data_IF_689250729251
#
_entry.id   IF_689250729251
#
_cell.length_a   1.000
_cell.length_b   1.000
_cell.length_c   1.000
_cell.angle_alpha   90.00
_cell.angle_beta   90.00
_cell.angle_gamma   90.00
#
_symmetry.space_group_name_H-M   'P 1'
#
loop_
_entity.id
_entity.type
_entity.pdbx_description
1 polymer ?
#
# COMPACT_ATOMS: atom_id res chain seq x y z
N UNK A 1 -33.44 36.21 11.50
CA UNK A 1 -32.55 35.55 11.16
C UNK A 1 -32.57 33.88 10.49
N UNK A 2 -32.73 34.14 9.77
CA UNK A 2 -32.84 32.42 9.13
C UNK A 2 -31.56 31.02 9.83
N UNK A 3 -32.25 30.70 10.88
CA UNK A 3 -31.13 29.24 11.26
C UNK A 3 -30.96 28.53 10.55
N UNK A 4 -29.80 28.58 9.69
CA UNK A 4 -28.92 27.81 9.01
C UNK A 4 -29.26 26.32 9.69
N UNK A 5 -30.37 25.32 9.66
CA UNK A 5 -30.27 24.32 9.70
C UNK A 5 -29.09 23.50 9.50
N UNK A 6 -28.44 23.12 9.86
CA UNK A 6 -27.06 22.34 9.81
C UNK A 6 -28.33 20.92 9.66
N UNK A 7 -28.51 20.40 8.31
CA UNK A 7 -28.93 19.00 8.60
C UNK A 7 -27.48 17.90 9.13
N UNK A 8 -27.64 18.12 10.42
CA UNK A 8 -27.04 16.61 10.84
C UNK A 8 -27.32 15.77 9.97
N UNK A 9 -26.25 15.32 8.52
CA UNK A 9 -26.75 13.71 7.83
C UNK A 9 -25.98 12.95 8.74
N UNK A 10 -27.26 11.86 9.32
CA UNK A 10 -27.00 10.80 10.13
C UNK A 10 -26.02 9.74 9.52
N UNK A 11 -25.44 10.24 8.62
CA UNK A 11 -24.93 8.97 8.00
C UNK A 11 -23.69 8.84 7.88
N UNK A 12 -22.66 7.58 8.16
CA UNK A 12 -21.56 7.28 7.70
C UNK A 12 -20.57 8.26 7.12
N UNK A 13 -19.58 9.09 8.04
CA UNK A 13 -18.80 9.77 7.03
C UNK A 13 -18.49 8.97 6.16
N UNK A 14 -17.30 10.04 5.05
CA UNK A 14 -17.01 9.36 3.76
C UNK A 14 -15.84 8.24 3.91
N UNK A 15 -14.88 9.04 5.13
CA UNK A 15 -14.10 7.87 5.36
C UNK A 15 -14.10 7.09 6.74
N UNK A 16 -15.70 6.91 7.22
CA UNK A 16 -16.15 5.42 7.75
C UNK A 16 -16.54 4.64 6.15
N UNK A 17 -16.80 5.00 5.32
CA UNK A 17 -17.64 3.88 4.54
C UNK A 17 -16.37 3.84 3.48
N UNK A 18 -15.26 4.62 3.29
CA UNK A 18 -14.46 3.71 2.83
C UNK A 18 -13.35 2.73 3.72
N UNK A 19 -12.94 2.82 5.13
CA UNK A 19 -12.77 1.95 5.94
C UNK A 19 -13.84 0.41 5.89
N UNK A 20 -15.69 0.83 6.29
CA UNK A 20 -16.14 -0.39 5.51
C UNK A 20 -16.20 -0.96 4.43
N UNK A 21 -15.75 -0.19 3.29
CA UNK A 21 -15.61 -0.64 2.02
C UNK A 21 -14.28 -1.97 2.33
N UNK A 22 -13.09 -1.54 2.87
CA UNK A 22 -12.21 -2.08 3.05
C UNK A 22 -12.15 -3.20 3.64
N UNK A 23 -12.97 -2.99 5.15
CA UNK A 23 -13.01 -4.52 5.83
C UNK A 23 -14.29 -5.24 5.19
N UNK A 24 -15.37 -4.98 4.26
CA UNK A 24 -16.44 -6.25 3.91
C UNK A 24 -15.84 -6.14 2.38
N UNK A 25 -14.76 -5.82 1.95
CA UNK A 25 -14.54 -6.15 0.17
C UNK A 25 -15.90 -5.72 -0.69
N UNK A 26 -16.44 -4.45 -0.19
CA UNK A 26 -17.52 -4.25 -0.58
C UNK A 26 -17.22 -2.65 -1.57
N UNK A 27 -17.17 -3.14 -2.91
CA UNK A 27 -16.32 -2.75 -4.17
C UNK A 27 -17.54 -1.90 -4.59
N UNK A 28 -19.13 -1.91 -4.73
CA UNK A 28 -20.25 -1.09 -4.86
C UNK A 28 -20.21 0.10 -4.21
N UNK A 29 -19.89 0.05 -2.31
CA UNK A 29 -20.00 0.95 -1.56
C UNK A 29 -18.60 2.05 -1.55
N UNK A 30 -17.14 1.27 -2.35
CA UNK A 30 -16.18 2.06 -2.70
C UNK A 30 -16.72 2.89 -4.11
N UNK A 31 -17.27 2.70 -5.46
CA UNK A 31 -17.50 2.96 -6.68
C UNK A 31 -18.37 3.96 -6.27
N UNK A 32 -19.39 4.05 -5.53
CA UNK A 32 -20.16 5.21 -4.54
C UNK A 32 -19.15 6.51 -4.01
N UNK A 33 -18.99 6.00 -3.62
CA UNK A 33 -17.62 7.29 -3.02
C UNK A 33 -17.32 7.64 -4.32
N UNK A 34 -16.37 7.06 -4.69
CA UNK A 34 -15.29 7.32 -6.30
C UNK A 34 -16.86 8.33 -7.04
N UNK A 35 -17.58 7.91 -7.21
CA UNK A 35 -18.91 8.63 -8.00
C UNK A 35 -19.19 10.24 -7.25
N UNK A 36 -19.53 10.29 -6.14
CA UNK A 36 -19.27 11.09 -5.24
C UNK A 36 -18.41 12.37 -5.30
N UNK A 37 -17.30 11.66 -5.65
CA UNK A 37 -15.51 12.60 -5.63
C UNK A 37 -15.58 12.64 -7.40
N UNK A 38 -15.61 12.26 -8.00
CA UNK A 38 -15.72 12.58 -9.44
C UNK A 38 -15.17 13.21 -9.69
N UNK A 39 -15.42 14.95 -9.61
CA UNK A 39 -15.50 16.62 -9.64
C UNK A 39 -14.12 17.18 -8.65
N UNK A 40 -13.60 15.95 -7.76
CA UNK A 40 -12.16 16.21 -6.97
C UNK A 40 -11.42 14.82 -6.61
N UNK A 41 -10.35 14.95 -7.78
CA UNK A 41 -10.30 13.98 -7.26
C UNK A 41 -8.98 13.95 -6.37
N UNK A 42 -7.70 14.45 -5.90
CA UNK A 42 -7.16 15.40 -5.09
C UNK A 42 -7.85 15.09 -3.62
N UNK A 43 -8.94 15.54 -3.45
CA UNK A 43 -9.73 15.58 -2.44
C UNK A 43 -10.67 13.60 -2.03
N UNK A 44 -10.61 12.69 -3.22
CA UNK A 44 -10.51 11.44 -3.14
C UNK A 44 -9.20 11.00 -2.73
N UNK A 45 -8.24 11.07 -3.16
CA UNK A 45 -6.89 10.56 -2.38
C UNK A 45 -6.33 10.76 -1.54
N UNK A 46 -6.52 12.38 -0.92
CA UNK A 46 -6.44 12.59 0.44
C UNK A 46 -7.42 11.65 1.40
N UNK A 47 -8.66 11.31 1.07
CA UNK A 47 -10.06 10.74 1.49
C UNK A 47 -8.85 9.34 2.00
N UNK A 48 -8.53 8.58 0.80
CA UNK A 48 -8.38 7.72 1.24
C UNK A 48 -7.05 7.27 1.96
N UNK A 49 -6.15 8.40 1.84
CA UNK A 49 -4.49 8.54 2.44
C UNK A 49 -5.06 8.53 3.81
N UNK A 50 -6.01 9.47 4.31
CA UNK A 50 -6.02 9.93 5.77
C UNK A 50 -7.32 9.11 6.21
N UNK A 51 -8.12 8.22 5.48
CA UNK A 51 -8.90 7.23 6.34
C UNK A 51 -8.55 6.09 6.87
N UNK A 52 -8.68 6.20 8.27
CA UNK A 52 -8.73 5.18 9.25
C UNK A 52 -9.49 4.77 10.65
N UNK A 53 -9.39 3.49 10.72
CA UNK A 53 -10.34 3.03 11.79
C UNK A 53 -10.51 3.62 13.20
N UNK A 54 -10.66 3.02 14.18
CA UNK A 54 -10.91 3.09 15.67
C UNK A 54 -9.37 2.77 16.09
N UNK A 55 -8.80 1.85 15.24
CA UNK A 55 -7.76 1.42 16.02
C UNK A 55 -6.37 1.77 15.47
N UNK A 56 -6.23 2.77 13.87
CA UNK A 56 -5.53 3.19 13.36
C UNK A 56 -4.91 2.92 11.98
N UNK A 57 -6.06 1.28 11.37
CA UNK A 57 -5.43 0.97 10.29
C UNK A 57 -6.13 1.62 9.52
N UNK A 58 -5.21 2.28 8.43
CA UNK A 58 -5.77 2.19 7.15
C UNK A 58 -6.92 1.29 6.25
N UNK A 59 -7.06 1.85 5.41
CA UNK A 59 -8.05 0.90 3.95
C UNK A 59 -7.21 -0.59 3.33
N UNK A 60 -6.03 0.35 3.56
CA UNK A 60 -4.87 -1.04 3.04
C UNK A 60 -4.46 -1.71 3.83
N UNK A 61 -4.35 -1.43 5.19
CA UNK A 61 -3.73 -2.16 6.33
C UNK A 61 -5.53 -3.14 6.29
N UNK A 62 -6.22 -3.08 6.30
CA UNK A 62 -7.65 -3.53 6.90
C UNK A 62 -7.98 -4.79 5.39
N UNK A 63 -7.45 -4.38 4.03
CA UNK A 63 -7.70 -5.50 2.93
C UNK A 63 -6.63 -6.29 3.14
N UNK A 64 -5.24 -6.16 3.59
CA UNK A 64 -4.57 -6.64 4.03
C UNK A 64 -4.48 -8.12 4.97
N UNK A 65 -5.04 -7.16 6.21
CA UNK A 65 -5.57 -8.38 7.16
C UNK A 65 -6.58 -8.97 7.48
N UNK A 66 -7.66 -8.81 5.92
CA UNK A 66 -8.91 -9.74 5.99
C UNK A 66 -8.91 -10.18 4.09
N UNK A 67 -7.64 -10.20 3.53
CA UNK A 67 -7.84 -10.75 1.92
C UNK A 67 -8.65 -10.11 1.13
N UNK A 68 -8.53 -8.92 1.16
CA UNK A 68 -9.87 -8.13 0.46
C UNK A 68 -9.41 -7.33 -0.66
N UNK A 69 -8.92 -8.18 -1.66
CA UNK A 69 -7.95 -8.07 -2.81
C UNK A 69 -8.89 -6.79 -4.08
N UNK A 70 -10.14 -6.92 -4.09
CA UNK A 70 -10.86 -6.35 -4.96
C UNK A 70 -10.84 -4.90 -4.82
N UNK A 71 -11.42 -4.61 -3.20
CA UNK A 71 -11.32 -3.08 -2.69
C UNK A 71 -9.74 -2.95 -2.91
N UNK A 72 -8.99 -3.12 -1.92
CA UNK A 72 -7.48 -3.07 -2.36
C UNK A 72 -7.07 -2.89 -3.86
N UNK A 73 -7.03 -3.89 -5.01
CA UNK A 73 -7.10 -3.03 -6.14
C UNK A 73 -7.80 -1.88 -6.81
N UNK A 74 -8.78 -1.58 -6.59
CA UNK A 74 -9.25 -0.09 -6.83
C UNK A 74 -8.49 0.83 -6.59
N UNK A 75 -8.26 0.82 -5.28
CA UNK A 75 -7.73 1.62 -4.12
C UNK A 75 -6.52 1.86 -4.42
N UNK A 76 -5.37 0.98 -5.51
CA UNK A 76 -4.09 1.07 -5.70
C UNK A 76 -4.05 1.35 -7.19
N UNK A 77 -5.27 1.02 -8.03
CA UNK A 77 -5.14 1.60 -9.40
C UNK A 77 -5.23 3.39 -8.89
N UNK A 78 -5.01 3.88 -8.17
CA UNK A 78 -5.59 5.69 -8.35
C UNK A 78 -3.97 5.86 -7.91
N UNK A 79 -3.44 6.86 -9.21
CA UNK A 79 -2.56 7.40 -8.68
C UNK A 79 -2.59 8.28 -7.45
N UNK A 80 -1.26 8.37 -6.59
CA UNK A 80 -0.91 9.24 -5.82
C UNK A 80 -1.29 8.47 -4.11
N UNK A 81 -1.90 8.08 -4.37
CA UNK A 81 -2.82 6.66 -2.89
C UNK A 81 -1.30 6.16 -2.48
N UNK A 82 -1.00 6.80 -0.68
CA UNK A 82 0.20 5.78 -0.02
C UNK A 82 0.01 4.43 0.13
N UNK A 83 0.76 3.68 -0.68
CA UNK A 83 1.38 2.04 -0.49
C UNK A 83 1.76 1.93 0.79
N UNK A 84 2.49 2.79 1.68
CA UNK A 84 3.30 2.05 2.54
C UNK A 84 2.87 3.26 3.85
N UNK A 85 1.45 3.03 4.16
CA UNK A 85 0.94 3.63 5.64
C UNK A 85 1.50 3.36 6.62
N UNK A 86 1.52 3.67 8.09
CA UNK A 86 2.49 3.11 8.85
C UNK A 86 1.20 3.17 9.96
N UNK A 87 1.30 2.23 10.35
CA UNK A 87 -0.08 1.96 11.79
C UNK A 87 0.65 3.31 12.55
N UNK A 88 -0.04 3.78 13.21
CA UNK A 88 0.40 5.04 13.80
C UNK A 88 1.24 4.07 15.29
N UNK A 89 0.33 2.84 15.80
CA UNK A 89 1.26 2.36 17.43
C UNK A 89 2.12 1.56 17.01
N UNK A 90 2.06 0.65 16.13
CA UNK A 90 3.27 -0.23 15.86
C UNK A 90 4.12 -0.30 14.55
N UNK A 91 3.86 0.67 13.53
CA UNK A 91 4.03 0.91 12.43
C UNK A 91 4.43 -0.06 11.49
N UNK A 92 3.51 -0.97 12.13
CA UNK A 92 3.36 -1.95 10.27
C UNK A 92 2.83 -1.37 9.43
N UNK A 93 3.28 -1.70 8.17
CA UNK A 93 2.52 -1.16 7.23
C UNK A 93 1.40 -2.32 6.49
N UNK A 94 0.82 -2.06 5.06
CA UNK A 94 -0.28 -3.08 4.47
C UNK A 94 0.75 -4.14 4.24
N UNK A 95 2.19 -4.35 3.54
CA UNK A 95 2.84 -5.10 3.31
C UNK A 95 2.76 -6.27 4.96
N UNK A 96 3.39 -5.65 5.92
CA UNK A 96 3.26 -6.30 7.41
C UNK A 96 2.15 -7.34 7.40
N UNK A 97 0.78 -6.54 7.20
CA UNK A 97 -0.69 -7.34 7.22
C UNK A 97 -0.74 -8.37 6.15
N UNK A 98 0.09 -8.11 5.20
CA UNK A 98 -0.21 -9.14 4.45
C UNK A 98 0.37 -10.19 4.95
N UNK A 99 1.86 -10.24 4.76
CA UNK A 99 2.59 -11.15 5.41
C UNK A 99 1.76 -12.18 6.45
N UNK A 100 1.64 -11.19 7.79
CA UNK A 100 0.53 -11.74 8.78
C UNK A 100 -0.40 -12.43 8.18
N UNK A 101 -1.58 -12.14 6.88
CA UNK A 101 -2.24 -13.16 6.74
C UNK A 101 -2.06 -14.23 6.10
N UNK A 102 -0.75 -14.63 5.79
CA UNK A 102 -0.54 -16.22 5.04
C UNK A 102 -0.34 -16.96 6.56
N UNK A 103 -0.57 -16.60 7.28
CA UNK A 103 -0.27 -17.79 8.38
C UNK A 103 -1.64 -18.44 8.33
N UNK A 104 -2.58 -17.90 7.90
CA UNK A 104 -4.07 -18.24 7.38
C UNK A 104 -3.97 -18.68 6.27
N UNK A 105 -3.61 -17.68 5.41
CA UNK A 105 -4.02 -18.80 4.04
C UNK A 105 -2.73 -17.97 2.88
N UNK A 106 -1.57 -18.81 3.20
CA UNK A 106 -0.25 -18.78 2.80
C UNK A 106 -0.60 -18.03 0.99
N UNK A 107 -1.20 -18.86 -0.04
CA UNK A 107 -1.26 -18.96 -1.20
C UNK A 107 -1.77 -17.92 -1.50
N UNK A 108 -2.71 -17.51 -0.92
CA UNK A 108 -3.12 -15.82 -1.12
C UNK A 108 -2.97 -14.58 -0.69
N UNK A 109 -2.34 -14.90 0.58
CA UNK A 109 -1.37 -13.95 1.00
C UNK A 109 -0.15 -13.60 -0.03
N UNK A 110 0.89 -14.66 -0.56
CA UNK A 110 1.81 -14.61 -1.72
C UNK A 110 0.96 -13.78 -2.72
N UNK A 111 -0.23 -13.56 -3.46
CA UNK A 111 -0.54 -13.24 -4.44
C UNK A 111 -0.96 -11.45 -3.84
N UNK A 112 -1.36 -11.46 -2.37
CA UNK A 112 -1.58 -10.08 -2.34
C UNK A 112 -0.21 -9.44 -1.69
N UNK A 113 0.92 -9.81 -1.61
CA UNK A 113 1.92 -9.50 -1.46
C UNK A 113 2.68 -9.30 -2.67
N UNK A 114 2.69 -9.81 -3.90
CA UNK A 114 3.25 -9.76 -5.07
C UNK A 114 2.36 -8.24 -5.54
N UNK A 115 1.38 -8.16 -5.96
CA UNK A 115 0.28 -7.27 -5.78
C UNK A 115 1.20 -6.20 -5.11
N UNK A 116 1.23 -5.71 -4.45
CA UNK A 116 1.51 -5.05 -3.20
C UNK A 116 3.25 -4.54 -4.02
N UNK A 117 3.73 -5.24 -4.31
CA UNK A 117 5.51 -5.09 -4.50
C UNK A 117 5.54 -4.36 -5.82
N UNK A 118 4.45 -5.17 -7.01
CA UNK A 118 4.53 -4.39 -7.97
C UNK A 118 3.93 -2.84 -8.24
N UNK A 119 2.70 -2.82 -7.06
CA UNK A 119 2.77 -1.10 -6.96
C UNK A 119 3.33 -0.38 -6.31
N UNK A 120 4.59 -0.70 -5.42
CA UNK A 120 5.89 -0.11 -5.15
C UNK A 120 5.51 -0.47 -3.65
N UNK A 121 5.12 -1.03 -2.99
CA UNK A 121 5.47 -0.88 -1.37
C UNK A 121 7.05 -1.78 -0.88
N UNK A 122 7.64 -0.47 -0.35
CA UNK A 122 8.60 -0.83 0.08
C UNK A 122 8.25 -1.84 1.34
N UNK A 123 9.35 -3.34 0.86
CA UNK A 123 9.94 -4.41 1.27
C UNK A 123 10.89 -4.59 2.13
N UNK A 124 11.28 -2.79 2.71
CA UNK A 124 12.55 -2.83 3.69
C UNK A 124 11.73 -1.74 5.13
N UNK A 125 11.06 -1.52 5.05
CA UNK A 125 10.47 -0.95 6.32
C UNK A 125 10.39 -1.17 7.60
N UNK A 126 11.16 -0.92 8.66
CA UNK A 126 10.63 -1.53 9.83
C UNK A 126 9.11 -1.44 10.59
N UNK A 127 8.36 -2.26 11.48
CA UNK A 127 7.90 -1.70 12.32
C UNK A 127 8.31 -1.30 13.43
N UNK A 128 7.87 -1.10 14.50
CA UNK A 128 8.01 -0.79 16.20
C UNK A 128 9.04 -1.65 16.17
N UNK A 129 8.87 -2.73 16.05
CA UNK A 129 9.78 -3.59 16.82
C UNK A 129 11.07 -4.44 15.96
N UNK A 130 11.67 -3.30 15.19
CA UNK A 130 12.52 -3.03 14.18
C UNK A 130 12.27 -3.94 13.06
N UNK A 131 11.83 -4.50 12.89
CA UNK A 131 11.09 -6.41 11.87
C UNK A 131 10.98 -5.61 10.63
N UNK A 132 10.69 -5.85 9.39
CA UNK A 132 10.65 -5.83 8.30
C UNK A 132 9.57 -7.04 8.13
N UNK A 133 9.05 -6.89 6.97
CA UNK A 133 8.03 -7.86 6.95
C UNK A 133 8.56 -9.46 6.59
N UNK A 134 9.50 -9.27 5.86
CA UNK A 134 10.08 -10.91 5.71
C UNK A 134 10.96 -11.71 6.79
N UNK A 135 10.89 -11.07 7.95
CA UNK A 135 11.45 -11.19 9.09
C UNK A 135 9.90 -11.37 10.09
N UNK A 136 8.55 -11.50 9.69
CA UNK A 136 7.50 -11.95 10.41
C UNK A 136 7.58 -13.23 10.18
N UNK A 137 7.78 -13.63 9.34
CA UNK A 137 7.81 -15.20 8.51
C UNK A 137 8.50 -16.43 9.41
N UNK A 138 9.84 -15.76 10.21
CA UNK A 138 10.23 -17.03 11.24
C UNK A 138 10.48 -17.72 10.01
N UNK A 139 10.62 -19.03 10.16
CA UNK A 139 11.02 -19.86 9.55
C UNK A 139 9.81 -20.87 8.29
N UNK A 140 8.77 -20.28 8.20
CA UNK A 140 7.59 -20.12 7.56
C UNK A 140 7.64 -19.85 6.53
N UNK A 141 6.76 -20.53 5.56
CA UNK A 141 6.09 -19.88 3.80
C UNK A 141 7.56 -19.55 2.77
N UNK A 142 8.80 -20.51 2.40
CA UNK A 142 9.70 -20.29 1.79
C UNK A 142 9.25 -19.15 0.59
N UNK A 143 8.36 -19.32 -0.01
CA UNK A 143 7.66 -19.05 -0.94
C UNK A 143 7.75 -16.82 -1.54
N UNK A 144 6.96 -17.13 0.11
CA UNK A 144 6.87 -15.20 0.53
C UNK A 144 8.16 -14.94 0.45
N UNK A 145 9.17 -15.43 1.43
CA UNK A 145 10.28 -15.05 1.59
C UNK A 145 11.39 -14.96 0.57
N UNK A 146 10.97 -16.09 -0.54
CA UNK A 146 11.86 -16.13 -1.54
C UNK A 146 11.30 -14.65 -2.71
N UNK A 147 10.36 -14.49 -2.43
CA UNK A 147 9.54 -13.15 -3.54
C UNK A 147 10.17 -11.75 -2.27
N UNK A 148 10.25 -11.70 -1.45
CA UNK A 148 10.18 -10.32 -0.84
C UNK A 148 11.96 -10.28 -0.64
N UNK A 149 12.67 -11.24 -0.59
CA UNK A 149 13.98 -11.36 -0.82
C UNK A 149 14.71 -10.83 -1.84
N UNK A 150 13.85 -11.41 -3.10
CA UNK A 150 14.38 -11.18 -4.34
C UNK A 150 13.36 -9.35 -4.40
N UNK A 151 12.40 -8.91 -3.87
CA UNK A 151 12.53 -7.23 -4.32
C UNK A 151 13.22 -6.74 -3.61
N UNK A 152 13.45 -7.07 -2.62
CA UNK A 152 14.81 -6.34 -1.82
C UNK A 152 16.05 -6.26 -2.54
N UNK A 153 16.41 -7.08 -2.70
CA UNK A 153 17.21 -7.26 -4.24
C UNK A 153 17.60 -6.81 -5.40
N UNK A 154 16.17 -6.23 -5.42
CA UNK A 154 16.08 -5.79 -6.99
C UNK A 154 16.42 -4.55 -6.88
N UNK A 155 15.83 -3.90 -5.63
CA UNK A 155 15.65 -2.17 -5.44
C UNK A 155 17.33 -2.16 -4.78
N UNK A 156 18.48 -3.06 -4.22
CA UNK A 156 19.38 -2.57 -4.19
C UNK A 156 20.12 -2.67 -4.82
N UNK A 157 19.91 -3.60 -6.83
CA UNK A 157 20.93 -4.05 -7.42
C UNK A 157 20.16 -2.65 -8.59
N UNK A 158 19.12 -2.36 -8.43
CA UNK A 158 19.14 -0.73 -9.25
C UNK A 158 19.80 0.06 -9.39
N UNK A 159 20.61 0.12 -10.14
CA UNK A 159 21.78 1.36 -10.34
C UNK A 159 21.15 2.44 -9.92
N UNK A 160 21.40 3.89 -9.72
CA UNK A 160 21.17 4.51 -9.33
C UNK A 160 20.98 4.92 -11.32
N UNK A 161 19.76 4.86 -11.87
CA UNK A 161 19.87 5.14 -13.06
C UNK A 161 20.28 6.42 -13.69
N UNK A 162 21.30 7.09 -14.07
CA UNK A 162 21.60 8.14 -15.09
C UNK A 162 22.12 9.35 -14.38
N UNK A 163 23.59 8.28 -13.60
CA UNK A 163 24.54 9.37 -13.68
C UNK A 163 25.16 9.14 -14.78
N UNK A 164 25.42 9.87 -15.45
CA UNK A 164 26.03 10.53 -16.61
C UNK A 164 27.09 9.51 -17.47
N UNK A 165 27.23 8.78 -17.97
CA UNK A 165 27.89 8.05 -18.82
C UNK A 165 29.18 8.41 -19.46
N UNK A 166 29.27 8.83 -18.63
CA UNK A 166 31.17 9.37 -18.87
C UNK A 166 31.92 8.22 -20.20
N UNK A 167 31.24 8.28 -21.02
CA UNK A 167 31.92 7.69 -22.46
C UNK A 167 33.30 8.86 -21.84
N UNK A 168 33.92 7.67 -21.71
CA UNK A 168 35.52 7.46 -21.73
C UNK A 168 36.03 7.29 -23.00
N UNK A 169 35.80 8.31 -24.01
CA UNK A 169 36.88 8.40 -25.14
C UNK A 169 37.89 8.53 -25.01
N UNK A 170 38.95 7.37 -24.42
CA UNK A 170 39.99 7.12 -24.77
C UNK A 170 40.03 6.61 -25.97
N UNK A 171 40.37 7.87 -27.01
CA UNK A 171 41.43 8.28 -27.96
C UNK A 171 42.50 8.17 -27.29
N UNK A 172 42.91 6.38 -27.58
CA UNK A 172 44.19 6.53 -27.89
C UNK A 172 44.41 6.64 -29.43
N UNK A 173 44.88 7.95 -29.74
CA UNK A 173 45.70 8.05 -30.67
C UNK A 173 47.08 7.91 -30.33
N UNK A 174 47.11 6.56 -31.00
CA UNK A 174 48.53 6.37 -31.13
C UNK A 174 49.05 7.35 -32.49
N UNK A 175 49.61 8.43 -32.04
CA UNK A 175 50.73 9.16 -33.30
C UNK A 175 51.73 8.75 -32.64
N UNK A 176 52.48 7.52 -33.87
CA UNK A 176 53.88 7.21 -33.86
C UNK A 176 54.72 7.74 -32.99
#
# INVERSE_FOLDING_TARGET
MPETKQTEDSGASAAEQVIEAARRNNVDLLNSIYESYASKPDQLISLLNSAKDATGNSALHLCCKYGNYEVMDNILDLEGVNVNPQHPLTLDTPLHYAVNYSFEEPDYALFLIENLIEVGADVKLKNKDGLKPVQLLGDSNEKIRDTLESAEYAINVKPEAEGEVVEDLDSDDDAK
#
